data_IF_970340271522
#
_entry.id   IF_970340271522
#
_cell.length_a   1.000
_cell.length_b   1.000
_cell.length_c   1.000
_cell.angle_alpha   90.00
_cell.angle_beta   90.00
_cell.angle_gamma   90.00
#
_symmetry.space_group_name_H-M   'P 1'
#
loop_
_entity.id
_entity.type
_entity.pdbx_description
1 polymer ?
#
# COMPACT_ATOMS: atom_id res chain seq x y z
N UNK A 1 -7.24 6.91 -20.34
CA UNK A 1 -7.71 7.94 -20.60
C UNK A 1 -8.87 8.97 -20.65
N UNK A 2 -9.94 8.29 -20.55
CA UNK A 2 -10.65 8.89 -20.38
C UNK A 2 -11.49 8.97 -18.80
N UNK A 3 -10.62 8.75 -18.11
CA UNK A 3 -10.66 9.32 -16.44
C UNK A 3 -9.84 10.00 -16.47
N UNK A 4 -8.91 10.05 -17.20
CA UNK A 4 -7.77 11.40 -17.19
C UNK A 4 -8.41 12.38 -17.61
N UNK A 5 -9.43 12.43 -18.73
CA UNK A 5 -9.69 13.78 -19.69
C UNK A 5 -10.75 14.01 -18.33
N UNK A 6 -11.89 13.03 -17.86
CA UNK A 6 -12.88 13.52 -16.75
C UNK A 6 -12.01 14.29 -15.59
N UNK A 7 -11.17 14.10 -15.43
CA UNK A 7 -10.28 14.63 -14.56
C UNK A 7 -9.72 15.85 -14.65
N UNK A 8 -9.36 15.93 -15.94
CA UNK A 8 -8.97 17.56 -16.11
C UNK A 8 -10.23 18.84 -16.09
N UNK A 9 -11.55 17.92 -15.90
CA UNK A 9 -12.75 18.99 -16.40
C UNK A 9 -12.66 18.90 -14.60
N UNK A 10 -12.80 18.01 -13.74
CA UNK A 10 -12.93 17.99 -12.44
C UNK A 10 -12.11 19.48 -11.49
N UNK A 11 -11.06 18.86 -12.04
CA UNK A 11 -9.83 20.01 -11.09
C UNK A 11 -9.37 21.21 -11.96
N UNK A 12 -10.56 21.57 -13.21
CA UNK A 12 -10.42 23.07 -13.74
C UNK A 12 -8.90 23.01 -14.30
N UNK A 13 -8.49 21.96 -14.79
CA UNK A 13 -7.23 21.60 -15.51
C UNK A 13 -7.17 21.35 -16.94
N UNK A 14 -8.10 21.71 -17.88
CA UNK A 14 -8.78 21.46 -18.70
C UNK A 14 -7.51 21.13 -19.90
N UNK A 15 -7.80 20.25 -20.65
CA UNK A 15 -6.62 19.63 -21.68
C UNK A 15 -7.54 19.37 -23.22
N UNK A 16 -7.06 19.68 -24.32
CA UNK A 16 -7.80 19.40 -25.73
C UNK A 16 -7.67 17.88 -25.76
N UNK A 17 -9.21 17.18 -26.09
CA UNK A 17 -9.18 15.62 -26.40
C UNK A 17 -7.66 15.06 -27.48
N UNK A 18 -7.73 16.10 -28.16
CA UNK A 18 -6.69 15.49 -29.16
C UNK A 18 -5.07 15.41 -28.51
N UNK A 19 -5.09 16.43 -27.42
CA UNK A 19 -3.29 16.31 -27.14
C UNK A 19 -3.46 15.43 -25.95
N UNK A 20 -4.35 15.05 -25.00
CA UNK A 20 -4.66 13.60 -24.39
C UNK A 20 -4.14 12.02 -25.33
N UNK A 21 -5.12 12.30 -26.40
CA UNK A 21 -4.62 10.75 -27.10
C UNK A 21 -3.56 11.00 -27.97
N UNK A 22 -2.74 11.95 -28.51
CA UNK A 22 -1.35 12.51 -28.71
C UNK A 22 -0.63 11.99 -27.93
N UNK A 23 -0.56 12.20 -26.56
CA UNK A 23 0.39 11.77 -25.84
C UNK A 23 0.25 10.55 -25.23
N UNK A 24 -1.06 9.59 -25.43
CA UNK A 24 -1.40 8.32 -25.02
C UNK A 24 -0.50 7.66 -26.06
N UNK A 25 -0.78 8.10 -27.40
CA UNK A 25 -0.24 7.47 -28.44
C UNK A 25 1.46 7.58 -28.39
N UNK A 26 1.88 8.42 -28.22
CA UNK A 26 3.49 8.48 -27.49
C UNK A 26 3.81 7.43 -26.79
N UNK A 27 3.18 7.10 -25.62
CA UNK A 27 3.63 6.47 -24.73
C UNK A 27 3.22 4.62 -25.34
N UNK A 28 2.06 4.49 -25.97
CA UNK A 28 1.31 3.17 -26.43
C UNK A 28 2.38 2.68 -27.45
N UNK A 29 2.87 3.33 -28.32
CA UNK A 29 3.53 3.59 -29.24
C UNK A 29 5.11 3.89 -29.81
N UNK A 30 6.08 3.64 -28.98
CA UNK A 30 7.15 4.43 -28.39
C UNK A 30 7.56 3.47 -30.30
N UNK A 31 8.13 2.55 -30.91
CA UNK A 31 8.55 2.39 -32.14
C UNK A 31 8.07 3.26 -32.97
N UNK A 32 6.50 3.93 -33.34
CA UNK A 32 6.16 5.13 -34.10
C UNK A 32 6.25 6.27 -34.16
N UNK A 33 6.81 6.57 -32.85
CA UNK A 33 7.51 7.82 -32.20
C UNK A 33 8.90 7.91 -32.11
N UNK A 34 9.70 7.02 -32.32
CA UNK A 34 11.23 6.90 -32.89
C UNK A 34 11.37 6.95 -34.06
N UNK A 35 10.66 6.62 -35.00
CA UNK A 35 10.84 6.72 -36.29
C UNK A 35 10.70 8.42 -36.79
N UNK A 36 10.11 8.98 -35.87
CA UNK A 36 9.43 10.22 -36.09
C UNK A 36 10.99 11.23 -36.21
N UNK A 37 11.22 12.12 -37.09
CA UNK A 37 12.29 12.62 -37.67
C UNK A 37 12.62 13.82 -36.75
N UNK A 38 10.97 14.08 -35.63
CA UNK A 38 11.17 15.29 -35.24
C UNK A 38 10.38 15.13 -33.73
N UNK A 39 10.43 13.85 -33.80
CA UNK A 39 9.98 13.36 -32.23
C UNK A 39 8.75 13.78 -31.82
N UNK A 40 7.94 14.51 -32.28
CA UNK A 40 6.56 14.76 -32.51
C UNK A 40 5.69 14.73 -33.67
N UNK A 41 6.00 14.56 -34.51
CA UNK A 41 4.84 14.40 -35.83
C UNK A 41 5.16 12.66 -35.55
N UNK A 42 4.35 11.97 -35.02
CA UNK A 42 3.63 10.10 -34.93
C UNK A 42 3.00 10.92 -36.10
N UNK A 43 3.19 10.12 -37.88
CA UNK A 43 2.03 10.32 -38.50
C UNK A 43 0.69 8.96 -38.18
N UNK A 44 0.15 9.73 -37.62
CA UNK A 44 -0.86 8.98 -36.82
C UNK A 44 -1.97 9.59 -38.77
N UNK A 45 -2.50 8.44 -39.11
CA UNK A 45 -3.75 8.77 -39.68
C UNK A 45 -5.10 9.12 -38.82
N UNK A 46 -5.71 10.62 -39.86
CA UNK A 46 -6.45 11.72 -38.91
C UNK A 46 -7.69 11.36 -38.90
N UNK A 47 -8.24 10.14 -39.63
CA UNK A 47 -9.67 9.60 -39.61
C UNK A 47 -9.92 8.68 -38.06
N UNK A 48 -8.60 7.89 -38.06
CA UNK A 48 -8.35 6.98 -36.49
C UNK A 48 -8.54 8.07 -35.56
N UNK A 49 -7.55 9.07 -35.55
CA UNK A 49 -7.81 10.15 -34.67
C UNK A 49 -9.17 10.93 -33.76
N UNK A 50 -9.21 10.58 -35.44
CA UNK A 50 -10.74 11.72 -35.11
C UNK A 50 -11.83 10.19 -34.45
N UNK A 51 -12.02 9.32 -35.12
CA UNK A 51 -12.73 8.39 -34.35
C UNK A 51 -12.58 8.17 -33.07
N UNK A 52 -11.24 8.20 -32.70
CA UNK A 52 -10.67 7.85 -31.03
C UNK A 52 -11.22 9.42 -30.22
N UNK A 53 -11.27 10.04 -30.74
CA UNK A 53 -12.20 11.54 -29.72
C UNK A 53 -13.34 10.83 -30.20
N UNK A 54 -13.94 10.68 -30.98
CA UNK A 54 -15.39 10.66 -30.62
C UNK A 54 -15.80 9.16 -29.72
N UNK A 55 -15.08 7.89 -29.64
CA UNK A 55 -15.39 7.41 -28.54
C UNK A 55 -14.72 7.56 -27.41
N UNK A 56 -13.67 8.40 -27.22
CA UNK A 56 -13.17 9.50 -25.74
C UNK A 56 -14.54 9.71 -25.09
N UNK A 57 -15.07 11.02 -25.86
CA UNK A 57 -16.43 11.08 -25.66
C UNK A 57 -17.41 10.47 -25.07
N UNK A 58 -17.60 9.14 -25.82
CA UNK A 58 -18.88 8.23 -25.32
C UNK A 58 -18.19 7.68 -24.02
N UNK A 59 -17.17 7.74 -23.89
CA UNK A 59 -16.65 6.62 -22.84
C UNK A 59 -16.15 7.59 -21.18
N UNK A 60 -16.42 9.11 -21.60
CA UNK A 60 -16.43 10.08 -20.80
C UNK A 60 -17.98 9.99 -20.44
N UNK A 61 -18.69 10.54 -21.21
CA UNK A 61 -20.29 10.06 -20.49
C UNK A 61 -20.47 8.86 -19.75
N UNK A 62 -19.81 7.69 -19.88
CA UNK A 62 -19.83 6.17 -19.43
C UNK A 62 -19.51 6.47 -18.39
N UNK A 63 -18.46 6.77 -18.10
CA UNK A 63 -17.66 7.22 -16.50
C UNK A 63 -18.43 7.82 -15.70
N UNK A 64 -19.10 9.53 -16.23
CA UNK A 64 -19.79 10.21 -15.30
C UNK A 64 -21.14 9.30 -14.83
N UNK A 65 -21.87 8.92 -15.75
CA UNK A 65 -22.91 7.82 -15.41
C UNK A 65 -22.61 6.98 -14.13
N UNK A 66 -21.48 6.12 -14.68
CA UNK A 66 -21.13 5.16 -13.38
C UNK A 66 -20.64 5.29 -12.10
N UNK A 67 -19.87 6.47 -11.98
CA UNK A 67 -19.81 7.48 -10.62
C UNK A 67 -20.99 8.68 -10.52
N UNK A 68 -22.39 8.24 -11.19
CA UNK A 68 -23.14 8.94 -10.66
C UNK A 68 -22.67 10.34 -10.57
N UNK A 69 -22.42 11.15 -11.05
CA UNK A 69 -21.93 12.69 -11.08
C UNK A 69 -21.40 12.97 -9.92
N UNK A 70 -20.90 11.85 -9.14
CA UNK A 70 -20.43 12.26 -7.69
C UNK A 70 -18.83 12.73 -8.16
N UNK A 71 -18.82 13.86 -7.42
CA UNK A 71 -17.13 14.56 -7.92
C UNK A 71 -16.48 14.84 -6.71
N UNK A 72 -17.08 13.97 -5.69
CA UNK A 72 -16.68 14.81 -4.21
C UNK A 72 -15.02 13.74 -3.68
N UNK A 73 -14.28 13.64 -4.54
CA UNK A 73 -12.98 12.63 -4.33
C UNK A 73 -12.20 13.67 -3.18
N UNK A 74 -12.10 12.85 -2.41
CA UNK A 74 -10.86 12.93 -1.10
C UNK A 74 -9.76 12.65 -1.44
N UNK A 75 -8.65 12.75 -1.35
CA UNK A 75 -7.10 12.25 -1.23
C UNK A 75 -6.67 12.35 0.15
N UNK A 76 -5.70 11.21 0.26
CA UNK A 76 -5.01 11.14 1.51
C UNK A 76 -3.95 12.32 1.93
N UNK A 77 -3.42 12.66 0.86
CA UNK A 77 -2.20 14.09 0.19
C UNK A 77 -2.61 14.62 1.91
N UNK A 78 -3.29 15.77 2.06
CA UNK A 78 -3.65 16.47 2.68
C UNK A 78 -3.68 16.18 4.11
N UNK A 79 -3.96 15.04 4.55
CA UNK A 79 -3.96 14.05 6.02
C UNK A 79 -2.81 13.60 6.04
N UNK A 80 -1.67 13.61 5.29
CA UNK A 80 -0.74 12.82 5.54
C UNK A 80 0.28 13.84 6.25
N UNK A 81 -0.08 15.35 5.32
CA UNK A 81 1.21 16.15 6.08
C UNK A 81 0.46 16.46 7.40
N UNK A 82 -0.71 16.75 7.38
CA UNK A 82 -1.45 17.35 8.92
C UNK A 82 -0.84 16.10 10.20
N UNK A 83 -1.01 15.04 9.78
CA UNK A 83 -0.75 13.69 10.89
C UNK A 83 0.52 13.95 10.76
N UNK A 84 1.53 13.57 9.98
CA UNK A 84 3.06 14.20 9.83
C UNK A 84 3.16 15.30 11.20
N UNK A 85 2.51 16.31 10.86
CA UNK A 85 2.71 17.56 11.95
C UNK A 85 2.35 17.22 13.64
N UNK A 86 1.29 15.77 13.63
CA UNK A 86 0.73 15.78 14.60
C UNK A 86 1.86 14.90 15.23
N UNK A 87 2.39 13.60 15.15
CA UNK A 87 3.15 13.15 15.31
C UNK A 87 4.70 13.56 15.60
N UNK A 88 4.88 15.06 15.13
CA UNK A 88 5.88 15.61 15.11
C UNK A 88 7.18 14.93 14.02
N UNK A 89 6.92 14.09 12.98
CA UNK A 89 7.46 12.91 12.20
C UNK A 89 8.72 14.19 11.51
N UNK A 90 9.77 13.47 11.22
CA UNK A 90 10.98 13.83 10.14
C UNK A 90 10.29 13.94 8.82
N UNK A 91 10.83 15.55 8.30
CA UNK A 91 10.65 15.50 6.54
C UNK A 91 10.72 14.68 5.78
N UNK A 92 11.45 13.99 6.42
CA UNK A 92 12.14 12.60 5.13
C UNK A 92 10.91 11.36 5.18
N UNK A 93 10.33 11.53 6.69
CA UNK A 93 9.20 10.31 6.85
C UNK A 93 7.97 10.68 6.26
N UNK A 94 7.90 12.07 6.33
CA UNK A 94 6.42 13.26 5.59
C UNK A 94 6.85 12.68 3.98
N UNK A 95 7.90 13.24 3.15
CA UNK A 95 8.16 12.75 2.09
C UNK A 95 7.88 11.28 1.61
N UNK A 96 8.39 9.99 2.77
CA UNK A 96 8.17 8.96 2.60
C UNK A 96 6.94 8.47 2.46
N UNK A 97 6.21 8.55 3.51
CA UNK A 97 4.97 8.91 3.79
C UNK A 97 3.60 9.50 2.25
N UNK A 98 4.33 10.34 1.67
CA UNK A 98 3.32 11.05 0.96
C UNK A 98 3.32 10.55 -0.58
N UNK A 99 5.02 9.74 -0.83
CA UNK A 99 5.12 9.14 -1.80
C UNK A 99 4.35 7.68 -1.97
N UNK A 100 4.15 6.87 -1.03
CA UNK A 100 3.05 5.36 -0.46
C UNK A 100 2.21 6.03 -0.84
N UNK A 101 1.53 7.58 -0.35
CA UNK A 101 0.33 7.96 -0.74
C UNK A 101 -0.53 7.72 -1.46
N UNK A 102 0.94 7.87 -2.77
CA UNK A 102 0.61 8.10 -4.38
C UNK A 102 0.85 6.82 -4.95
N UNK A 103 1.51 6.41 -4.60
CA UNK A 103 1.90 4.26 -4.91
C UNK A 103 0.30 3.77 -4.46
N UNK A 104 -0.30 4.14 -2.99
CA UNK A 104 -1.57 3.21 -2.72
C UNK A 104 -2.52 3.39 -4.28
N UNK A 105 -2.89 4.24 -4.88
CA UNK A 105 -3.33 4.22 -6.18
C UNK A 105 -3.06 3.59 -7.27
N UNK A 106 -2.03 2.35 -6.76
CA UNK A 106 -2.06 1.37 -7.75
C UNK A 106 -2.42 0.07 -7.25
N UNK A 107 -3.11 -0.11 -6.20
CA UNK A 107 -3.61 -0.47 -5.05
C UNK A 107 -4.76 -0.73 -5.43
N UNK A 108 -5.88 -1.35 -4.64
CA UNK A 108 -7.24 -1.52 -4.51
C UNK A 108 -7.34 -0.65 -2.98
N UNK A 109 -6.62 -0.40 -2.58
CA UNK A 109 -7.02 0.84 -1.36
C UNK A 109 -7.65 2.02 -1.19
N UNK A 110 -7.32 2.77 -2.15
CA UNK A 110 -8.48 3.60 -2.22
C UNK A 110 -9.93 3.16 -2.30
N UNK A 111 -10.49 2.38 -2.83
CA UNK A 111 -11.95 1.16 -2.83
C UNK A 111 -12.18 0.98 -1.57
N UNK A 112 -11.36 0.33 -0.43
CA UNK A 112 -11.32 -0.26 0.32
C UNK A 112 -11.36 0.49 1.47
N UNK A 113 -10.42 1.60 1.86
CA UNK A 113 -10.05 2.20 2.93
C UNK A 113 -10.37 3.74 2.77
N UNK A 114 -11.44 4.71 4.02
CA UNK A 114 -10.84 6.27 3.51
C UNK A 114 -9.93 7.07 3.43
N UNK A 115 -9.53 8.20 2.80
CA UNK A 115 -8.85 8.47 2.62
C UNK A 115 -7.36 9.46 3.97
N UNK A 116 -8.10 9.48 5.09
CA UNK A 116 -7.67 9.57 6.53
C UNK A 116 -6.42 7.86 6.95
N UNK A 117 -7.91 7.00 7.15
CA UNK A 117 -6.64 5.53 7.15
C UNK A 117 -5.92 5.43 6.45
N UNK A 118 -6.59 5.66 5.07
CA UNK A 118 -5.15 5.21 3.88
C UNK A 118 -3.80 6.44 4.40
N UNK A 119 -3.63 7.47 4.69
CA UNK A 119 -3.14 8.58 5.07
C UNK A 119 -1.76 7.47 6.54
N UNK A 120 -2.79 7.54 7.33
CA UNK A 120 -1.80 7.02 8.49
C UNK A 120 -1.59 5.83 8.30
N UNK A 121 -2.29 5.05 7.46
CA UNK A 121 -1.19 3.00 7.22
C UNK A 121 -0.02 3.78 6.49
N UNK A 122 0.26 4.74 4.99
CA UNK A 122 1.13 5.27 4.89
C UNK A 122 2.11 5.92 5.58
N UNK A 123 1.74 6.07 6.83
CA UNK A 123 3.00 7.31 7.64
C UNK A 123 3.29 5.85 8.41
N UNK A 124 1.96 4.95 8.79
CA UNK A 124 2.85 4.09 9.77
C UNK A 124 3.56 2.58 8.79
N UNK A 125 3.73 2.72 7.64
CA UNK A 125 4.54 1.87 6.40
C UNK A 125 5.85 2.91 6.35
N UNK A 126 5.95 3.98 6.44
CA UNK A 126 6.69 4.90 6.17
C UNK A 126 7.77 4.87 7.37
N UNK A 127 7.04 4.40 8.36
CA UNK A 127 7.81 4.63 10.08
C UNK A 127 8.69 2.93 9.93
N UNK A 128 7.88 2.09 9.72
CA UNK A 128 8.49 0.91 9.68
C UNK A 128 9.25 0.54 9.13
N UNK A 129 9.06 0.87 7.42
CA UNK A 129 10.17 1.22 6.82
C UNK A 129 11.65 1.88 7.06
N UNK A 130 11.93 2.86 7.73
CA UNK A 130 12.70 3.82 8.19
C UNK A 130 13.19 3.31 9.24
N UNK A 131 12.67 2.38 10.29
CA UNK A 131 13.03 1.78 11.76
C UNK A 131 13.49 0.63 11.78
N UNK A 132 13.43 -0.05 10.34
CA UNK A 132 14.00 -1.22 9.91
C UNK A 132 15.69 -1.72 9.86
N UNK A 133 16.66 -1.88 10.41
CA UNK A 133 17.35 -1.92 10.38
C UNK A 133 17.83 -2.69 8.97
N UNK A 134 18.85 -1.88 7.98
CA UNK A 134 19.06 -2.73 6.79
C UNK A 134 19.97 -3.83 6.73
N UNK A 135 20.51 -4.56 8.07
CA UNK A 135 21.45 -5.32 8.51
C UNK A 135 20.83 -5.95 9.43
N UNK A 136 20.05 -5.94 10.01
CA UNK A 136 19.98 -6.40 11.39
C UNK A 136 19.27 -7.87 11.54
N UNK A 137 19.34 -8.35 12.93
CA UNK A 137 18.86 -9.75 12.66
C UNK A 137 17.32 -9.23 12.82
N UNK A 138 16.17 -10.57 12.42
CA UNK A 138 14.86 -10.56 12.45
C UNK A 138 14.13 -10.92 13.77
N UNK A 139 14.58 -10.12 15.12
CA UNK A 139 14.47 -10.26 16.01
C UNK A 139 14.24 -8.61 16.51
N UNK A 140 12.79 -8.96 17.02
CA UNK A 140 11.94 -7.62 18.10
C UNK A 140 12.39 -6.85 18.36
N UNK A 141 11.91 -5.45 18.16
CA UNK A 141 12.75 -3.96 18.34
C UNK A 141 13.39 -4.37 19.65
N UNK A 142 15.01 -3.85 19.71
CA UNK A 142 16.25 -4.39 20.13
C UNK A 142 15.56 -2.79 21.13
N UNK A 143 15.26 -3.34 22.70
CA UNK A 143 15.41 -2.54 23.22
C UNK A 143 16.66 -1.64 24.05
N UNK A 144 17.54 -1.83 23.49
CA UNK A 144 19.06 -1.76 23.83
C UNK A 144 19.61 -0.22 23.08
N UNK A 145 18.96 0.45 22.13
CA UNK A 145 19.04 1.93 21.41
C UNK A 145 18.69 3.22 22.62
N UNK A 146 18.74 2.63 24.09
CA UNK A 146 18.63 3.64 25.04
C UNK A 146 19.41 4.58 25.19
N UNK A 147 20.46 5.28 24.41
CA UNK A 147 21.22 6.20 24.70
C UNK A 147 21.50 7.30 23.73
N UNK A 148 20.92 7.06 22.32
CA UNK A 148 20.77 8.16 21.36
C UNK A 148 20.12 9.24 21.21
N UNK A 149 19.91 10.50 22.14
CA UNK A 149 19.27 11.87 22.23
C UNK A 149 17.82 11.26 21.59
N UNK A 150 16.89 11.29 22.48
CA UNK A 150 15.52 11.02 22.15
C UNK A 150 15.02 12.34 21.97
N UNK A 151 14.65 12.46 20.37
CA UNK A 151 13.91 13.84 20.04
C UNK A 151 12.35 13.09 19.40
N UNK A 152 11.16 13.76 19.14
CA UNK A 152 10.54 13.20 18.77
C UNK A 152 10.13 13.01 17.64
N UNK A 153 11.11 12.80 16.70
CA UNK A 153 11.23 12.58 15.27
C UNK A 153 11.29 11.42 15.41
N UNK A 154 11.46 10.40 15.97
CA UNK A 154 12.34 9.10 15.42
C UNK A 154 11.25 8.21 15.54
N UNK A 155 10.99 7.78 13.65
CA UNK A 155 10.24 6.52 13.11
C UNK A 155 9.47 5.35 14.41
N UNK A 156 10.65 4.70 15.09
CA UNK A 156 10.43 3.72 15.97
C UNK A 156 8.84 4.22 17.42
N UNK A 157 9.15 5.27 17.69
CA UNK A 157 8.23 6.04 18.61
C UNK A 157 6.66 6.29 17.14
N UNK A 158 6.89 6.42 16.39
CA UNK A 158 5.58 6.33 15.70
C UNK A 158 4.73 4.83 15.41
N UNK A 159 6.35 4.13 14.99
CA UNK A 159 5.63 2.47 15.13
C UNK A 159 4.94 2.08 16.21
N UNK A 160 5.91 2.47 17.01
CA UNK A 160 5.16 1.97 18.76
C UNK A 160 3.86 2.11 19.22
N UNK A 161 3.33 3.56 18.76
CA UNK A 161 2.50 4.44 19.02
C UNK A 161 1.22 3.36 18.24
N UNK A 162 1.38 3.25 17.00
CA UNK A 162 -0.04 2.94 15.71
C UNK A 162 0.45 1.16 15.78
N UNK A 163 1.44 0.85 16.43
CA UNK A 163 1.11 -0.81 16.69
C UNK A 163 0.34 -1.76 17.42
N UNK A 164 -0.35 -0.78 18.50
CA UNK A 164 -1.10 -1.17 19.06
C UNK A 164 -2.07 -0.76 19.14
N UNK A 165 -3.38 -1.04 19.63
CA UNK A 165 -4.69 -0.56 19.79
C UNK A 165 -4.56 0.74 20.93
N UNK A 166 -4.64 2.02 21.04
CA UNK A 166 -4.93 3.08 21.86
C UNK A 166 -5.43 4.16 21.49
N UNK A 167 -5.36 5.63 22.03
CA UNK A 167 -6.24 6.58 22.56
C UNK A 167 -5.91 7.33 20.26
N UNK A 168 -5.31 7.13 19.95
CA UNK A 168 -5.30 7.32 18.52
C UNK A 168 -6.45 6.85 17.73
N UNK A 169 -6.64 5.61 18.24
CA UNK A 169 -7.67 5.03 17.43
C UNK A 169 -9.21 5.85 17.16
N UNK A 170 -9.60 6.05 18.44
CA UNK A 170 -10.65 6.92 18.32
C UNK A 170 -10.65 8.87 17.77
N UNK A 171 -8.85 9.16 17.91
CA UNK A 171 -8.69 10.55 17.75
C UNK A 171 -8.72 10.15 15.89
N UNK A 172 -8.70 9.45 15.15
CA UNK A 172 -8.25 9.22 14.01
C UNK A 172 -9.66 8.33 13.20
N UNK A 173 -10.38 7.92 14.13
CA UNK A 173 -11.19 7.30 13.35
C UNK A 173 -10.63 5.90 12.52
N UNK A 174 -9.94 5.32 13.33
CA UNK A 174 -9.15 4.30 12.26
C UNK A 174 -8.45 3.25 13.09
N UNK A 175 -8.55 2.17 12.85
CA UNK A 175 -7.85 0.77 13.89
C UNK A 175 -6.95 -0.06 13.17
N UNK A 176 -5.69 -0.21 14.21
CA UNK A 176 -4.84 -1.40 14.00
C UNK A 176 -4.64 -2.00 12.98
N UNK A 177 -5.66 -2.89 12.31
CA UNK A 177 -6.04 -3.86 11.75
C UNK A 177 -6.54 -3.48 10.12
N UNK A 178 -6.63 -2.02 10.19
CA UNK A 178 -6.35 -0.95 8.85
C UNK A 178 -5.31 -1.18 8.36
N UNK A 179 -4.96 -0.40 9.33
CA UNK A 179 -3.41 0.26 8.73
C UNK A 179 -2.41 -0.89 8.33
N UNK A 180 -2.41 -1.94 9.36
CA UNK A 180 -1.70 -3.62 8.83
C UNK A 180 -2.13 -4.02 7.26
N UNK A 181 -3.40 -3.67 7.32
CA UNK A 181 -3.95 -4.31 5.71
C UNK A 181 -3.31 -3.15 4.52
N UNK A 182 -3.06 -2.14 4.88
CA UNK A 182 -2.57 -0.92 3.66
C UNK A 182 -1.44 -1.50 3.64
N UNK A 183 -0.83 -1.81 4.87
CA UNK A 183 0.78 -1.56 4.67
C UNK A 183 0.75 -3.17 3.77
N UNK A 184 0.35 -4.02 4.27
CA UNK A 184 0.80 -5.29 3.10
C UNK A 184 0.17 -4.84 1.91
N UNK A 185 -0.91 -4.43 1.47
CA UNK A 185 -1.20 -4.10 0.11
C UNK A 185 0.52 -2.91 -0.50
N UNK A 186 0.76 -2.47 -0.06
CA UNK A 186 1.76 -1.86 -0.05
C UNK A 186 2.99 -2.64 -0.27
N UNK A 187 3.28 -3.01 0.58
CA UNK A 187 4.36 -3.69 0.34
C UNK A 187 4.27 -5.04 -0.37
N UNK A 188 3.31 -5.26 -1.07
CA UNK A 188 2.94 -6.38 -2.12
C UNK A 188 3.46 -5.71 -3.40
N UNK A 189 2.40 -4.26 -3.11
CA UNK A 189 3.01 -3.73 -4.75
C UNK A 189 4.83 -3.19 -4.77
N UNK A 190 5.57 -2.88 -3.57
CA UNK A 190 6.86 -2.55 -3.80
C UNK A 190 7.58 -3.40 -4.50
N UNK A 191 7.01 -5.09 -4.09
CA UNK A 191 7.48 -6.54 -4.11
C UNK A 191 7.40 -6.62 -5.67
N UNK A 192 6.39 -6.45 -6.27
CA UNK A 192 5.74 -6.63 -7.44
C UNK A 192 6.72 -6.13 -8.18
N UNK A 193 7.31 -5.07 -8.10
CA UNK A 193 8.10 -3.91 -9.28
C UNK A 193 9.58 -4.34 -8.47
N UNK A 194 10.31 -4.76 -8.85
CA UNK A 194 11.88 -4.42 -8.33
C UNK A 194 12.89 -3.90 -9.37
N UNK A 195 11.87 -3.16 -10.25
CA UNK A 195 13.29 -2.24 -11.03
C UNK A 195 12.57 -0.60 -10.17
N UNK A 196 12.13 -0.78 -8.97
CA UNK A 196 12.02 0.33 -8.28
C UNK A 196 13.25 0.26 -7.22
N UNK A 197 13.65 -0.98 -6.87
CA UNK A 197 14.01 -1.56 -5.52
C UNK A 197 15.20 -1.66 -5.52
N UNK A 198 15.84 -2.04 -6.96
CA UNK A 198 17.47 -2.54 -7.20
C UNK A 198 18.45 -1.66 -7.44
N UNK A 199 19.29 -1.54 -6.64
CA UNK A 199 20.84 -1.21 -7.12
C UNK A 199 22.05 -2.62 -6.35
N UNK A 200 21.41 -3.62 -5.41
CA UNK A 200 22.13 -4.27 -4.53
C UNK A 200 21.47 -6.04 -4.28
N UNK A 201 21.00 -6.28 -5.24
CA UNK A 201 21.36 -8.11 -5.96
C UNK A 201 22.44 -8.66 -6.14
N UNK A 202 23.19 -8.54 -5.48
CA UNK A 202 24.53 -9.48 -5.45
C UNK A 202 24.29 -10.56 -4.95
N UNK A 203 23.61 -11.57 -5.41
CA UNK A 203 23.34 -13.03 -4.70
C UNK A 203 24.06 -13.77 -5.80
N UNK A 204 25.64 -13.34 -5.38
CA UNK A 204 26.58 -14.59 -6.03
C UNK A 204 27.54 -15.12 -4.54
N UNK A 205 27.44 -16.63 -4.61
CA UNK A 205 28.01 -17.20 -3.47
C UNK A 205 30.00 -17.06 -3.64
N UNK A 206 30.68 -16.43 -2.69
CA UNK A 206 32.01 -16.48 -2.62
C UNK A 206 32.45 -17.48 -3.04
N UNK A 207 33.74 -17.33 -3.92
CA UNK A 207 34.80 -18.06 -4.09
C UNK A 207 36.17 -17.20 -3.96
N UNK A 208 37.40 -17.36 -3.82
CA UNK A 208 38.19 -16.44 -3.60
C UNK A 208 39.22 -15.72 -4.60
N UNK A 209 39.75 -14.85 -4.38
CA UNK A 209 40.82 -13.97 -5.02
C UNK A 209 41.34 -14.52 -6.21
N UNK A 210 42.05 -13.36 -7.32
CA UNK A 210 43.23 -12.84 -7.94
C UNK A 210 43.06 -11.37 -8.72
N UNK A 211 44.42 -11.17 -8.78
CA UNK A 211 44.25 -9.44 -9.33
C UNK A 211 44.39 -9.60 -10.87
N UNK A 212 43.78 -8.35 -11.48
CA UNK A 212 44.36 -8.31 -12.46
C UNK A 212 43.67 -6.58 -13.15
N UNK A 213 44.17 -5.99 -13.83
CA UNK A 213 43.84 -4.42 -13.44
C UNK A 213 43.09 -3.62 -14.87
N UNK A 214 42.34 -2.86 -14.74
CA UNK A 214 42.07 -1.17 -15.75
C UNK A 214 41.22 -2.13 -17.22
N UNK A 215 39.98 -1.98 -17.08
CA UNK A 215 39.80 -1.21 -18.21
C UNK A 215 38.35 -0.05 -17.91
N UNK A 216 38.45 0.99 -18.40
CA UNK A 216 37.72 2.44 -18.37
C UNK A 216 36.38 2.24 -19.42
N UNK A 217 35.24 2.07 -19.17
CA UNK A 217 33.95 2.44 -20.27
C UNK A 217 33.07 3.86 -19.70
N UNK A 218 33.43 4.93 -20.18
CA UNK A 218 32.15 6.42 -20.63
C UNK A 218 30.79 5.80 -20.32
N UNK A 219 30.59 6.38 -19.09
CA UNK A 219 28.71 6.91 -18.63
C UNK A 219 28.83 8.05 -19.32
N UNK A 220 27.50 8.03 -20.30
CA UNK A 220 26.92 9.27 -20.54
C UNK A 220 25.74 9.39 -19.41
N UNK A 221 25.62 10.50 -18.91
CA UNK A 221 24.09 10.85 -18.20
C UNK A 221 23.02 11.70 -19.15
N UNK A 222 22.02 11.28 -18.61
CA UNK A 222 21.16 11.92 -18.38
C UNK A 222 20.77 12.55 -17.28
N UNK A 223 20.67 13.59 -16.57
CA UNK A 223 19.75 13.99 -15.36
C UNK A 223 18.72 13.89 -15.70
N UNK A 224 18.01 13.32 -14.74
CA UNK A 224 16.95 14.43 -13.79
C UNK A 224 16.88 12.70 -12.31
N UNK A 225 16.19 13.80 -11.66
CA UNK A 225 15.82 12.85 -9.89
C UNK A 225 17.09 12.29 -9.26
N UNK A 226 16.96 12.91 -8.19
CA UNK A 226 17.91 12.70 -6.35
C UNK A 226 16.75 11.86 -6.47
N UNK A 227 17.17 10.91 -6.24
CA UNK A 227 16.85 9.22 -5.36
C UNK A 227 17.72 9.26 -4.31
N UNK A 228 16.77 9.03 -2.99
CA UNK A 228 17.21 8.18 -1.52
C UNK A 228 15.65 7.42 -1.34
N UNK A 229 15.41 6.64 -1.55
CA UNK A 229 15.66 5.15 -0.38
C UNK A 229 15.51 3.70 -1.16
N UNK A 230 16.33 3.58 -1.38
CA UNK A 230 16.22 1.53 -2.30
C UNK A 230 16.02 0.76 -1.17
N UNK A 231 15.17 0.63 -1.02
CA UNK A 231 14.49 -0.84 0.34
C UNK A 231 15.59 -2.10 -0.39
N UNK A 232 15.96 -2.98 0.10
CA UNK A 232 16.10 -4.43 -0.52
C UNK A 232 15.25 -5.12 -0.20
N UNK A 233 14.86 -6.23 -1.37
CA UNK A 233 13.82 -6.62 -1.84
C UNK A 233 14.25 -7.81 -0.26
N UNK A 234 15.07 -7.99 -0.17
CA UNK A 234 15.23 -9.11 1.36
C UNK A 234 14.89 -8.29 2.62
N UNK A 235 14.68 -6.69 2.66
CA UNK A 235 14.53 -5.99 3.61
C UNK A 235 12.63 -6.34 3.74
N UNK A 236 11.99 -5.71 2.36
CA UNK A 236 10.42 -5.99 2.10
C UNK A 236 10.15 -7.26 2.32
N UNK A 237 10.59 -8.15 2.01
CA UNK A 237 10.64 -9.56 2.31
C UNK A 237 10.34 -9.85 3.95
N UNK A 238 11.41 -9.77 4.37
CA UNK A 238 11.38 -9.47 6.24
C UNK A 238 10.51 -8.58 6.63
N UNK A 239 10.46 -7.62 6.69
CA UNK A 239 9.18 -7.00 7.13
C UNK A 239 7.63 -7.64 6.57
N UNK A 240 7.21 -7.80 5.51
CA UNK A 240 6.29 -8.54 5.14
C UNK A 240 5.97 -9.95 5.79
N UNK A 241 7.12 -10.63 6.38
CA UNK A 241 6.66 -11.72 6.71
C UNK A 241 7.16 -11.55 8.39
N UNK A 242 7.64 -10.64 9.07
CA UNK A 242 7.52 -10.18 10.21
C UNK A 242 5.71 -9.45 10.42
N UNK A 243 5.42 -8.74 9.52
CA UNK A 243 4.09 -8.31 10.20
C UNK A 243 2.56 -9.42 9.95
N UNK A 244 3.08 -10.28 8.96
CA UNK A 244 2.15 -11.63 8.78
C UNK A 244 2.06 -12.66 9.93
N UNK A 245 3.64 -12.96 10.68
CA UNK A 245 3.80 -13.77 11.93
C UNK A 245 2.66 -12.60 13.26
N UNK A 246 3.33 -11.13 12.90
CA UNK A 246 2.59 -10.97 13.67
C UNK A 246 1.27 -10.93 13.86
N UNK A 247 0.05 -10.92 12.75
CA UNK A 247 -0.79 -10.57 12.71
C UNK A 247 -1.56 -12.26 13.26
N UNK A 248 -0.69 -13.14 12.59
CA UNK A 248 -0.81 -14.62 13.15
C UNK A 248 -0.75 -15.39 14.53
N UNK A 249 -0.28 -13.88 15.73
CA UNK A 249 0.07 -14.65 16.56
C UNK A 249 -1.05 -13.80 17.52
N UNK A 250 -1.66 -12.58 17.76
CA UNK A 250 -2.82 -12.28 17.66
C UNK A 250 -3.71 -12.94 17.68
N UNK A 251 -3.68 -13.21 15.80
CA UNK A 251 -4.93 -14.04 15.74
C UNK A 251 -5.14 -15.82 16.82
N UNK A 252 -3.68 -15.61 17.27
CA UNK A 252 -3.82 -16.92 17.78
C UNK A 252 -4.43 -17.05 19.72
N UNK A 253 -3.71 -15.70 20.18
CA UNK A 253 -4.21 -15.31 21.33
C UNK A 253 -5.22 -14.63 21.64
N UNK A 254 -6.44 -14.09 20.02
CA UNK A 254 -7.84 -14.16 20.03
C UNK A 254 -8.31 -15.88 20.63
N UNK A 255 -8.05 -16.12 19.68
CA UNK A 255 -8.90 -17.54 19.97
C UNK A 255 -9.17 -17.68 21.72
N UNK A 256 -10.27 -18.01 22.24
CA UNK A 256 -10.00 -18.72 23.94
C UNK A 256 -9.70 -20.05 23.39
N UNK A 257 -8.74 -20.21 24.62
CA UNK A 257 -8.06 -21.61 24.66
C UNK A 257 -9.44 -22.50 25.17
N UNK A 258 -9.89 -23.25 24.27
CA UNK A 258 -10.64 -24.28 24.35
C UNK A 258 -9.73 -25.26 25.39
N UNK A 259 -10.66 -24.97 26.10
CA UNK A 259 -10.28 -25.82 27.43
C UNK A 259 -10.56 -27.05 27.03
N UNK A 260 -9.26 -27.64 27.17
CA UNK A 260 -9.24 -29.04 26.75
C UNK A 260 -9.62 -29.89 28.17
N UNK A 261 -10.94 -30.18 28.50
CA UNK A 261 -11.40 -30.80 29.33
C UNK A 261 -11.05 -32.22 28.56
N UNK A 262 -10.04 -32.16 29.79
CA UNK A 262 -9.33 -33.99 30.13
C UNK A 262 -10.74 -35.22 30.45
N UNK A 263 -10.66 -35.83 29.48
CA UNK A 263 -11.43 -37.07 29.94
C UNK A 263 -11.91 -37.60 30.65
N UNK A 264 -13.05 -38.03 31.16
CA UNK A 264 -13.07 -38.45 31.87
C UNK A 264 -13.16 -38.73 33.76
N UNK A 265 -14.05 -37.94 34.16
CA UNK A 265 -14.72 -38.16 35.80
C UNK A 265 -15.26 -36.86 35.48
N UNK A 266 -16.42 -37.18 35.82
CA UNK A 266 -17.74 -36.31 36.20
C UNK A 266 -19.06 -35.94 35.43
N UNK A 267 -19.57 -37.03 34.62
CA UNK A 267 -20.82 -36.54 33.91
C UNK A 267 -22.14 -36.42 34.88
N UNK A 268 -21.81 -36.05 36.21
CA UNK A 268 -23.08 -35.18 37.10
C UNK A 268 -22.53 -33.90 36.54
N UNK A 269 -21.73 -33.02 36.64
CA UNK A 269 -21.71 -31.86 36.55
C UNK A 269 -22.14 -31.19 35.05
N UNK A 270 -22.45 -31.98 33.99
CA UNK A 270 -22.54 -32.00 32.29
C UNK A 270 -24.54 -32.09 32.76
N UNK A 271 -24.95 -32.83 33.45
CA UNK A 271 -26.45 -33.22 33.64
C UNK A 271 -26.87 -32.22 34.20
N UNK A 272 -26.40 -31.57 35.30
CA UNK A 272 -26.69 -30.26 36.18
C UNK A 272 -26.69 -28.97 35.15
N UNK A 273 -25.80 -28.63 33.98
CA UNK A 273 -25.71 -27.59 33.13
C UNK A 273 -26.56 -27.55 32.39
N UNK A 274 -27.30 -28.81 31.97
CA UNK A 274 -28.33 -28.87 30.91
C UNK A 274 -29.69 -28.69 31.57
N UNK A 275 -30.21 -28.35 33.09
CA UNK A 275 -31.52 -27.47 33.21
C UNK A 275 -31.39 -26.09 33.88
N UNK A 276 -30.39 -25.37 33.67
CA UNK A 276 -30.05 -24.01 33.69
C UNK A 276 -30.66 -23.32 32.09
N UNK A 277 -31.93 -22.92 32.39
CA UNK A 277 -32.42 -21.97 31.77
C UNK A 277 -31.56 -20.42 31.08
N UNK A 278 -31.35 -19.89 30.08
CA UNK A 278 -31.14 -18.76 29.98
C UNK A 278 -30.53 -18.49 28.83
N UNK A 279 -31.04 -17.78 27.72
CA UNK A 279 -30.35 -16.48 26.76
C UNK A 279 -29.14 -16.38 26.77
N UNK A 280 -29.31 -16.01 25.23
CA UNK A 280 -28.09 -15.54 24.18
C UNK A 280 -27.30 -15.74 23.39
N UNK A 281 -27.33 -16.24 22.69
CA UNK A 281 -26.39 -16.22 21.39
C UNK A 281 -26.78 -16.25 19.91
N UNK A 282 -27.04 -14.49 19.79
CA UNK A 282 -27.31 -13.97 18.40
C UNK A 282 -26.21 -14.34 17.46
N UNK A 283 -26.10 -14.57 16.28
CA UNK A 283 -24.74 -14.30 15.29
C UNK A 283 -24.69 -15.71 14.32
N UNK A 284 -26.13 -16.67 14.01
CA UNK A 284 -25.18 -17.70 13.00
C UNK A 284 -26.50 -17.69 12.49
N UNK A 285 -26.95 -17.18 11.96
CA UNK A 285 -28.32 -17.59 10.49
C UNK A 285 -27.95 -18.14 9.74
N UNK A 286 -27.72 -19.50 9.86
CA UNK A 286 -27.99 -19.91 8.25
C UNK A 286 -29.42 -20.22 7.93
N UNK A 287 -29.28 -19.64 6.77
CA UNK A 287 -30.56 -20.41 5.96
C UNK A 287 -29.93 -21.48 5.37
N UNK A 288 -31.25 -22.28 5.59
CA UNK A 288 -31.09 -23.74 4.55
C UNK A 288 -32.42 -23.15 4.36
N UNK A 289 -32.59 -23.44 2.83
CA UNK A 289 -33.57 -23.38 1.65
C UNK A 289 -33.68 -24.65 1.63
N UNK A 290 -34.99 -25.08 2.66
CA UNK A 290 -35.53 -26.59 2.33
C UNK A 290 -37.05 -26.79 1.48
N UNK A 291 -36.90 -27.12 0.49
CA UNK A 291 -38.10 -27.57 -0.89
C UNK A 291 -39.25 -27.71 0.26
N UNK A 292 -40.61 -27.36 0.13
CA UNK A 292 -41.93 -27.90 0.69
C UNK A 292 -41.93 -28.94 -0.23
N UNK A 293 -41.73 -30.38 1.37
CA UNK A 293 -42.97 -31.83 0.06
C UNK A 293 -44.15 -31.62 0.41
N UNK A 294 -44.58 -32.68 -0.11
CA UNK A 294 -45.83 -33.12 -0.72
C UNK A 294 -46.73 -33.45 0.45
#
# INVERSE_FOLDING_TARGET
MACLYVSTKLHDTLKKPRDILMAAYYIRLPELAAKSKTGTDVDIDQAALEADRHRLISIERLILETICFNFRVRLPFSYVIKMCREFHASKDLAKLAWRLSIDSNRTLVPLQFPPHTIALGCIYLAALLMSADPNGPATSPTQDSRENSFRGDDPSMIVAKLAHPGEWETKFYSRVEQLEDIAHALLDLLLSNPSSTSLHANTSPTTPSSPSPSQQQSQSTPATSTVPANYSTAQLTRLKIQLREQEQQEQRDRRPVRSRVRSAMDADAVMNALNGVGDSNEGTVRFLFGLPGE
#
